data_IF_071195879708
#
_entry.id   IF_071195879708
#
_cell.length_a   1.000
_cell.length_b   1.000
_cell.length_c   1.000
_cell.angle_alpha   90.00
_cell.angle_beta   90.00
_cell.angle_gamma   90.00
#
_symmetry.space_group_name_H-M   'P 1'
#
loop_
_entity.id
_entity.type
_entity.pdbx_description
1 polymer ?
#
# COMPACT_ATOMS: atom_id res chain seq x y z
N UNK A 1 -18.21 11.34 3.75
CA UNK A 1 -17.52 10.49 2.46
C UNK A 1 -18.07 8.80 2.88
N UNK A 2 -18.92 8.46 1.95
CA UNK A 2 -18.99 7.45 2.02
C UNK A 2 -17.90 6.14 1.43
N UNK A 3 -17.40 5.83 2.67
CA UNK A 3 -15.98 5.04 2.83
C UNK A 3 -16.08 3.74 1.65
N UNK A 4 -17.14 3.11 1.34
CA UNK A 4 -17.24 1.76 0.40
C UNK A 4 -17.36 2.64 -0.83
N UNK A 5 -17.57 3.21 -1.32
CA UNK A 5 -17.62 4.30 -2.61
C UNK A 5 -16.39 4.80 -2.95
N UNK A 6 -15.76 5.30 -1.62
CA UNK A 6 -14.22 6.02 -1.53
C UNK A 6 -13.40 4.98 -2.09
N UNK A 7 -13.60 3.77 -1.57
CA UNK A 7 -12.15 2.87 -1.63
C UNK A 7 -12.26 2.31 -3.30
N UNK A 8 -13.93 2.02 -3.89
CA UNK A 8 -13.60 1.30 -4.59
C UNK A 8 -13.42 2.29 -5.78
N UNK A 9 -13.62 3.34 -6.31
CA UNK A 9 -12.85 4.41 -6.54
C UNK A 9 -11.46 4.74 -6.56
N UNK A 10 -10.85 4.60 -5.13
CA UNK A 10 -9.20 4.67 -5.06
C UNK A 10 -8.82 3.24 -5.66
N UNK A 11 -9.54 2.36 -5.20
CA UNK A 11 -8.58 0.89 -5.91
C UNK A 11 -8.75 0.91 -7.84
N UNK A 12 -9.66 1.12 -8.58
CA UNK A 12 -9.81 1.72 -9.55
C UNK A 12 -9.08 2.45 -10.24
N UNK A 13 -8.74 3.66 -9.54
CA UNK A 13 -7.80 4.35 -10.16
C UNK A 13 -6.38 4.14 -10.05
N UNK A 14 -6.19 3.69 -9.09
CA UNK A 14 -4.84 2.79 -8.85
C UNK A 14 -4.42 1.64 -9.50
N UNK A 15 -5.38 1.26 -10.16
CA UNK A 15 -5.13 -0.14 -10.80
C UNK A 15 -5.27 0.16 -12.39
N UNK A 16 -5.49 1.58 -12.79
CA UNK A 16 -6.26 1.50 -14.10
C UNK A 16 -6.13 2.90 -14.55
N UNK A 17 -6.14 3.99 -14.02
CA UNK A 17 -5.66 5.57 -13.68
C UNK A 17 -4.26 5.77 -14.31
N UNK A 18 -4.55 6.58 -15.40
CA UNK A 18 -2.55 7.29 -15.45
C UNK A 18 -2.03 7.37 -14.55
N UNK A 19 -0.77 7.64 -15.04
CA UNK A 19 0.23 7.77 -13.78
C UNK A 19 0.13 9.41 -13.21
N UNK A 20 -0.75 10.30 -13.34
CA UNK A 20 -1.05 11.56 -12.85
C UNK A 20 -2.32 11.23 -11.88
N UNK A 21 -3.14 10.23 -12.60
CA UNK A 21 -4.63 10.15 -11.88
C UNK A 21 -4.20 9.00 -10.21
N UNK A 22 -2.91 8.17 -10.68
CA UNK A 22 -2.89 7.56 -9.81
C UNK A 22 -2.03 7.93 -8.58
N UNK A 23 -0.71 9.37 -8.89
CA UNK A 23 -0.04 9.85 -8.00
C UNK A 23 -1.10 11.10 -7.50
N UNK A 24 -1.90 11.58 -7.47
CA UNK A 24 -2.87 12.57 -7.02
C UNK A 24 -4.03 11.64 -6.27
N UNK A 25 -4.65 10.45 -7.01
CA UNK A 25 -5.18 9.26 -5.80
C UNK A 25 -3.99 8.71 -4.43
N UNK A 26 -3.14 8.23 -4.89
CA UNK A 26 -2.11 8.28 -3.78
C UNK A 26 -1.79 9.17 -2.65
N UNK A 27 -1.98 10.36 -3.18
CA UNK A 27 -1.33 11.49 -2.50
C UNK A 27 -2.24 12.10 -1.20
N UNK A 28 -3.77 12.29 -1.59
CA UNK A 28 -4.66 12.40 -1.52
C UNK A 28 -4.97 10.77 -0.38
N UNK A 29 -4.80 10.23 -0.34
CA UNK A 29 -5.29 8.71 0.68
C UNK A 29 -4.31 9.16 1.61
N UNK A 30 -2.86 9.21 1.12
CA UNK A 30 -1.46 9.30 2.38
C UNK A 30 -2.39 10.30 3.37
N UNK A 31 -2.43 11.52 2.87
CA UNK A 31 -2.87 12.60 3.52
C UNK A 31 -4.38 12.88 4.40
N UNK A 32 -5.11 11.99 4.06
CA UNK A 32 -6.34 11.50 4.49
C UNK A 32 -6.03 10.65 5.83
N UNK A 33 -5.20 9.55 5.65
CA UNK A 33 -4.97 9.18 6.74
C UNK A 33 -4.30 9.66 7.66
N UNK A 34 -3.53 10.36 7.24
CA UNK A 34 -2.77 11.75 8.16
C UNK A 34 -3.52 12.54 9.04
N UNK A 35 -4.55 13.17 8.24
CA UNK A 35 -5.08 14.10 8.77
C UNK A 35 -6.68 13.17 9.60
N UNK A 36 -6.01 11.99 9.68
CA UNK A 36 -7.16 10.93 10.69
C UNK A 36 -6.27 10.51 11.90
N UNK A 37 -5.57 10.96 11.74
CA UNK A 37 -4.49 10.28 13.22
C UNK A 37 -3.43 9.24 12.92
N UNK A 38 -4.12 9.05 11.55
CA UNK A 38 -3.23 7.65 11.00
C UNK A 38 -2.06 8.17 10.44
N UNK A 39 -0.34 8.37 11.32
CA UNK A 39 0.44 8.90 10.23
C UNK A 39 0.90 7.99 9.84
N UNK A 40 0.91 6.40 10.44
CA UNK A 40 1.74 5.11 10.47
C UNK A 40 1.19 4.54 8.84
N UNK A 41 0.34 4.22 8.72
CA UNK A 41 -0.58 3.95 7.32
C UNK A 41 -0.64 5.08 6.09
N UNK A 42 -0.45 6.40 6.58
CA UNK A 42 0.04 7.36 5.36
C UNK A 42 1.67 6.61 5.18
N UNK A 43 2.36 6.60 6.05
CA UNK A 43 4.04 6.41 5.51
C UNK A 43 4.24 5.16 4.85
N UNK A 44 3.81 3.80 5.25
CA UNK A 44 3.59 2.92 5.07
C UNK A 44 2.91 3.13 3.54
N UNK A 45 1.72 3.79 3.26
CA UNK A 45 1.48 3.71 1.56
C UNK A 45 2.74 4.40 0.57
N UNK A 46 2.98 5.71 1.38
CA UNK A 46 3.89 6.57 0.42
C UNK A 46 5.09 5.14 0.13
N UNK A 47 5.77 4.67 0.72
CA UNK A 47 6.75 3.89 1.16
C UNK A 47 6.60 3.10 -0.11
N UNK A 48 5.74 1.73 -0.19
CA UNK A 48 5.01 1.08 -0.77
C UNK A 48 5.06 1.99 -2.40
N UNK A 49 4.07 3.03 -2.37
CA UNK A 49 4.63 3.51 -3.69
C UNK A 49 5.70 4.08 -4.42
N UNK A 50 6.48 4.01 -3.57
CA UNK A 50 7.67 5.20 -3.97
C UNK A 50 8.62 4.08 -4.06
N UNK A 51 8.54 2.61 -3.72
CA UNK A 51 9.33 1.68 -3.99
C UNK A 51 9.09 0.82 -5.48
N UNK A 52 7.67 0.85 -5.31
CA UNK A 52 7.26 -0.21 -6.73
C UNK A 52 7.39 0.79 -8.16
N UNK A 53 6.97 2.51 -7.77
CA UNK A 53 7.16 3.16 -8.63
C UNK A 53 8.40 3.65 -8.83
N UNK A 54 9.30 3.96 -8.53
CA UNK A 54 10.51 4.67 -8.46
C UNK A 54 10.37 6.03 -8.28
N UNK A 55 9.38 6.87 -9.00
CA UNK A 55 8.75 8.04 -8.72
C UNK A 55 9.36 8.74 -7.78
N UNK A 56 9.48 10.15 -7.90
CA UNK A 56 9.92 11.21 -7.12
C UNK A 56 8.52 11.42 -6.22
N UNK A 57 8.65 11.49 -5.07
CA UNK A 57 7.76 11.91 -4.07
C UNK A 57 7.27 12.70 -3.65
N UNK A 58 7.69 14.39 -5.01
CA UNK A 58 7.69 15.54 -5.35
C UNK A 58 5.77 15.36 -5.98
N UNK A 59 5.80 14.56 -6.74
CA UNK A 59 4.80 13.86 -7.63
C UNK A 59 3.01 13.60 -6.52
N UNK A 60 3.46 13.44 -5.27
CA UNK A 60 2.11 12.56 -4.63
C UNK A 60 1.84 14.66 -3.68
N UNK A 61 2.45 15.65 -4.49
CA UNK A 61 2.91 16.93 -3.41
C UNK A 61 2.67 18.15 -4.34
N UNK A 62 1.50 17.70 -5.46
CA UNK A 62 1.37 18.82 -6.34
C UNK A 62 1.63 19.98 -6.40
N UNK A 63 0.68 20.43 -5.27
CA UNK A 63 0.16 22.04 -4.77
C UNK A 63 0.98 22.40 -4.08
N UNK A 64 0.88 23.82 -3.19
CA UNK A 64 1.54 24.13 -1.83
C UNK A 64 1.00 24.35 -1.08
N UNK A 65 -0.66 23.79 -1.37
CA UNK A 65 -0.74 23.28 0.19
C UNK A 65 -0.56 22.39 0.88
N UNK A 66 -0.59 20.95 -0.21
CA UNK A 66 -0.38 19.82 0.23
C UNK A 66 1.26 19.58 0.79
N UNK A 67 2.52 20.74 -0.01
CA UNK A 67 3.32 20.52 0.69
C UNK A 67 3.81 20.96 2.23
N UNK A 68 3.05 22.21 1.86
CA UNK A 68 2.30 22.76 3.46
C UNK A 68 1.84 21.69 4.30
N UNK A 69 0.84 21.16 4.00
CA UNK A 69 0.33 19.91 5.07
C UNK A 69 1.22 19.10 5.58
N UNK A 70 1.87 18.55 4.70
CA UNK A 70 3.28 17.44 4.83
C UNK A 70 4.31 18.52 5.93
N UNK A 71 4.73 19.24 5.48
CA UNK A 71 5.82 20.19 6.39
C UNK A 71 5.07 20.34 8.18
N UNK A 72 4.05 20.81 7.50
CA UNK A 72 3.49 21.33 9.22
C UNK A 72 3.15 19.56 9.96
N UNK A 73 2.64 18.67 9.28
CA UNK A 73 2.84 17.07 10.11
C UNK A 73 4.12 16.79 10.18
N UNK A 74 5.00 16.97 9.76
CA UNK A 74 6.57 16.09 10.20
C UNK A 74 7.39 17.61 11.50
N UNK A 75 6.74 18.76 11.14
CA UNK A 75 7.15 19.49 12.40
C UNK A 75 6.56 19.03 13.57
N UNK A 76 4.96 18.42 13.17
CA UNK A 76 4.17 18.54 14.51
C UNK A 76 4.79 17.37 15.04
N UNK A 77 4.69 16.41 14.82
CA UNK A 77 5.17 14.75 14.86
C UNK A 77 6.88 14.36 15.09
N UNK A 78 7.45 15.29 14.98
CA UNK A 78 8.76 15.29 15.49
C UNK A 78 10.15 14.49 14.45
N UNK A 79 9.48 13.95 13.86
CA UNK A 79 9.82 12.88 12.67
C UNK A 79 10.02 13.53 11.45
N UNK A 80 10.77 12.90 10.36
CA UNK A 80 10.94 12.93 9.36
C UNK A 80 11.05 11.54 8.59
N UNK A 81 9.83 11.04 7.78
CA UNK A 81 9.97 9.92 7.51
C UNK A 81 11.38 10.13 5.84
N UNK A 82 11.82 8.89 5.96
CA UNK A 82 12.94 8.42 5.08
C UNK A 82 12.68 8.98 3.61
N UNK A 83 11.02 8.33 3.27
CA UNK A 83 10.70 8.93 1.69
C UNK A 83 10.93 10.46 1.71
N UNK A 84 10.51 10.80 2.10
CA UNK A 84 10.17 12.34 2.44
C UNK A 84 11.51 13.21 1.91
N UNK A 85 12.71 12.48 2.39
CA UNK A 85 13.93 13.57 2.14
C UNK A 85 14.77 13.68 1.30
N UNK A 86 14.03 13.92 -0.22
CA UNK A 86 13.85 14.56 -1.23
C UNK A 86 13.33 15.76 -1.23
N UNK A 87 12.09 15.86 -0.49
CA UNK A 87 11.30 17.16 -0.30
C UNK A 87 11.99 18.29 0.25
N UNK A 88 11.54 19.82 -0.63
CA UNK A 88 12.54 20.75 -0.49
C UNK A 88 11.79 21.47 1.09
N UNK A 89 12.95 21.85 1.90
CA UNK A 89 12.41 22.01 3.12
C UNK A 89 11.62 23.51 3.04
N UNK A 90 10.54 23.67 3.56
CA UNK A 90 9.67 24.76 3.90
C UNK A 90 10.34 25.85 4.64
N UNK A 91 9.66 26.89 5.22
CA UNK A 91 9.92 28.31 5.64
C UNK A 91 8.60 28.04 6.64
N UNK A 92 8.83 27.36 7.56
CA UNK A 92 7.37 27.47 8.04
C UNK A 92 6.12 28.50 8.59
N UNK A 93 7.00 29.51 9.13
CA UNK A 93 6.46 30.79 9.06
C UNK A 93 6.48 31.60 8.23
N UNK A 94 6.61 31.23 7.15
CA UNK A 94 6.41 32.43 5.70
C UNK A 94 5.01 31.34 5.37
N UNK A 95 5.35 29.70 5.39
CA UNK A 95 4.15 29.02 5.18
C UNK A 95 2.54 29.21 5.53
N UNK A 96 2.82 29.39 7.18
CA UNK A 96 1.80 29.77 8.11
C UNK A 96 0.97 30.94 7.65
N UNK A 97 1.49 31.67 7.56
CA UNK A 97 1.15 33.31 7.10
C UNK A 97 0.83 33.08 5.57
N UNK A 98 1.09 32.82 4.77
CA UNK A 98 0.07 32.10 3.23
C UNK A 98 -0.73 31.63 3.37
N UNK A 99 -1.16 30.50 4.27
CA UNK A 99 -1.78 29.74 4.78
C UNK A 99 -3.26 30.62 5.41
N UNK A 100 -3.01 31.22 6.15
CA UNK A 100 -4.11 32.63 7.30
C UNK A 100 -4.54 33.48 5.72
N UNK A 101 -3.91 33.71 4.91
CA UNK A 101 -4.06 34.32 3.72
C UNK A 101 -4.90 33.85 2.84
N UNK A 102 -4.88 32.33 2.54
CA UNK A 102 -5.61 31.28 2.07
C UNK A 102 -6.93 31.51 2.82
N UNK A 103 -6.77 31.11 4.05
CA UNK A 103 -8.09 30.64 4.65
C UNK A 103 -9.28 32.23 4.71
N UNK A 104 -8.79 33.05 4.31
CA UNK A 104 -9.29 34.24 4.45
C UNK A 104 -9.98 34.34 3.21
N UNK A 105 -9.37 34.18 1.84
CA UNK A 105 -9.52 34.45 0.93
C UNK A 105 -11.19 33.39 0.84
N UNK A 106 -12.16 34.80 0.36
CA UNK A 106 -13.77 34.34 0.25
C UNK A 106 -13.99 33.38 -1.55
N UNK A 107 -14.92 32.87 -1.49
CA UNK A 107 -14.96 31.70 -2.25
C UNK A 107 -16.56 32.14 -3.52
N UNK A 108 -16.46 32.67 -4.56
CA UNK A 108 -17.55 33.20 -6.11
C UNK A 108 -18.85 32.40 -5.50
N UNK A 109 -19.87 32.64 -5.57
CA UNK A 109 -20.92 31.96 -5.72
C UNK A 109 -21.28 31.19 -7.01
N UNK A 110 -20.40 31.58 -7.87
CA UNK A 110 -20.30 31.55 -9.02
C UNK A 110 -19.66 30.53 -9.62
N UNK A 111 -18.05 30.02 -8.85
CA UNK A 111 -17.53 29.34 -9.01
C UNK A 111 -17.79 27.74 -9.37
N UNK A 112 -17.33 27.27 -10.30
CA UNK A 112 -17.82 25.95 -10.96
C UNK A 112 -19.15 25.68 -11.76
N UNK A 113 -19.91 27.00 -11.75
CA UNK A 113 -21.13 26.97 -12.49
C UNK A 113 -21.21 27.03 -14.24
N UNK A 114 -19.42 28.04 -14.11
CA UNK A 114 -19.16 28.33 -15.70
C UNK A 114 -18.28 27.72 -16.38
N UNK A 115 -18.30 25.69 -15.53
CA UNK A 115 -17.11 25.15 -15.97
C UNK A 115 -15.61 25.54 -16.61
N UNK A 116 -14.99 26.31 -15.93
CA UNK A 116 -13.39 26.19 -16.55
C UNK A 116 -13.37 26.98 -17.41
N UNK A 117 -14.29 27.69 -17.96
CA UNK A 117 -13.75 28.73 -19.33
C UNK A 117 -14.01 30.10 -18.83
N UNK A 118 -12.76 30.52 -19.68
CA UNK A 118 -12.01 32.11 -19.09
C UNK A 118 -12.99 33.09 -18.96
N UNK A 119 -14.04 32.97 -19.74
CA UNK A 119 -15.19 33.68 -19.38
C UNK A 119 -16.13 33.21 -17.76
N UNK A 120 -15.97 32.21 -17.37
CA UNK A 120 -16.25 31.72 -16.31
C UNK A 120 -15.59 32.09 -14.95
N UNK A 121 -14.17 32.55 -15.51
CA UNK A 121 -12.93 32.76 -14.01
C UNK A 121 -13.43 34.56 -14.49
N UNK A 122 -13.51 35.22 -15.00
CA UNK A 122 -13.83 36.54 -15.50
C UNK A 122 -15.15 36.91 -14.55
N UNK A 123 -16.26 36.13 -14.89
CA UNK A 123 -17.55 36.50 -14.27
C UNK A 123 -17.64 35.81 -12.48
N UNK A 124 -16.60 34.79 -11.94
CA UNK A 124 -16.16 34.50 -11.02
C UNK A 124 -16.40 35.72 -9.95
N UNK A 125 -14.78 36.72 -10.32
CA UNK A 125 -14.26 37.69 -9.94
C UNK A 125 -15.06 38.76 -9.44
N UNK A 126 -16.44 38.64 -10.31
CA UNK A 126 -17.76 39.77 -10.35
C UNK A 126 -18.72 39.92 -9.43
N UNK A 127 -18.91 38.23 -9.15
CA UNK A 127 -20.35 37.47 -8.54
C UNK A 127 -20.07 37.71 -7.01
N UNK A 128 -21.26 37.55 -6.23
CA UNK A 128 -21.15 37.71 -4.43
C UNK A 128 -20.16 36.78 -4.06
N UNK A 129 -19.16 37.29 -3.42
CA UNK A 129 -18.47 35.86 -2.46
C UNK A 129 -18.88 35.92 -0.58
N UNK A 130 -18.53 34.59 -0.62
CA UNK A 130 -18.93 34.66 0.65
C UNK A 130 -17.74 33.52 1.03
N UNK A 131 -17.74 33.74 2.39
CA UNK A 131 -16.70 33.34 3.40
C UNK A 131 -16.79 31.51 2.85
N UNK A 132 -15.86 30.73 2.47
CA UNK A 132 -15.83 29.69 2.70
C UNK A 132 -15.42 29.00 4.28
N UNK A 133 -17.28 28.04 4.57
CA UNK A 133 -17.56 27.62 5.64
C UNK A 133 -16.67 26.54 6.76
N UNK A 134 -15.54 26.12 5.34
CA UNK A 134 -14.84 24.47 5.14
C UNK A 134 -13.44 25.34 5.93
N UNK A 135 -13.17 26.43 5.36
CA UNK A 135 -11.95 27.17 5.57
C UNK A 135 -12.11 28.55 6.58
N UNK A 136 -13.28 28.71 7.29
CA UNK A 136 -14.02 29.45 8.34
C UNK A 136 -13.44 28.30 9.75
N UNK A 137 -13.89 27.05 9.56
CA UNK A 137 -13.96 26.12 10.34
C UNK A 137 -12.58 25.97 10.94
N UNK A 138 -11.72 25.74 9.71
CA UNK A 138 -10.22 25.61 10.00
C UNK A 138 -9.20 26.97 10.53
N UNK A 139 -9.96 27.90 9.95
CA UNK A 139 -9.43 29.48 10.62
C UNK A 139 -9.46 29.15 12.63
N UNK A 140 -10.79 29.40 12.83
CA UNK A 140 -11.21 29.18 14.28
C UNK A 140 -10.57 28.08 14.73
N UNK A 141 -9.84 26.84 14.30
CA UNK A 141 -9.68 25.46 14.61
C UNK A 141 -10.70 24.49 15.14
N UNK A 142 -12.09 24.92 14.89
CA UNK A 142 -13.21 23.83 14.91
C UNK A 142 -13.18 22.60 14.20
N UNK A 143 -12.64 21.69 14.44
CA UNK A 143 -12.09 20.70 13.84
C UNK A 143 -13.71 19.98 13.93
N UNK A 144 -14.72 20.06 14.74
CA UNK A 144 -16.05 19.31 14.86
C UNK A 144 -17.16 20.12 13.31
N UNK A 145 -16.79 21.13 13.48
CA UNK A 145 -17.41 22.45 12.34
C UNK A 145 -17.02 21.50 11.02
N UNK A 146 -15.74 21.51 10.54
CA UNK A 146 -15.01 20.87 9.70
C UNK A 146 -15.24 20.00 9.10
N UNK A 147 -15.27 18.50 10.18
CA UNK A 147 -15.62 17.26 9.90
C UNK A 147 -17.22 17.66 9.67
N UNK A 148 -17.84 18.07 10.00
CA UNK A 148 -19.55 17.86 9.65
C UNK A 148 -19.65 18.30 8.16
N UNK A 149 -19.23 19.35 7.89
CA UNK A 149 -18.83 19.70 6.32
C UNK A 149 -18.19 18.58 5.53
N UNK A 150 -16.84 18.40 5.84
CA UNK A 150 -15.94 17.36 5.25
C UNK A 150 -16.58 16.23 4.97
N UNK A 151 -17.77 15.39 5.88
CA UNK A 151 -17.74 13.96 5.58
C UNK A 151 -19.49 13.99 4.72
N UNK A 152 -19.66 15.17 4.30
CA UNK A 152 -20.53 15.54 3.37
C UNK A 152 -20.01 15.47 1.42
N UNK A 153 -18.60 15.26 1.77
CA UNK A 153 -18.25 15.37 0.58
C UNK A 153 -17.15 13.78 0.24
N UNK A 154 -17.38 13.52 -0.59
CA UNK A 154 -16.99 12.13 -1.54
C UNK A 154 -14.93 12.07 -1.52
N UNK A 155 -14.76 13.48 -1.32
CA UNK A 155 -13.09 13.80 -1.45
C UNK A 155 -12.86 14.91 -0.49
N UNK A 156 -12.83 14.80 0.65
CA UNK A 156 -12.44 15.98 1.19
C UNK A 156 -11.30 16.26 1.37
N UNK A 157 -11.03 17.78 1.59
CA UNK A 157 -9.72 18.73 1.55
C UNK A 157 -9.06 18.60 2.64
N UNK A 158 -8.31 18.12 3.10
CA UNK A 158 -7.55 17.30 3.98
C UNK A 158 -6.28 18.23 4.10
N UNK A 159 -5.98 18.86 2.87
CA UNK A 159 -4.84 19.75 2.98
C UNK A 159 -4.80 20.96 3.74
N UNK A 160 -6.13 21.45 3.39
CA UNK A 160 -6.34 22.58 3.71
C UNK A 160 -6.55 22.41 5.31
N UNK A 161 -6.89 21.42 6.04
CA UNK A 161 -6.75 20.81 7.67
C UNK A 161 -5.67 20.94 7.95
N UNK A 162 -4.48 19.89 7.17
CA UNK A 162 -3.44 19.47 8.02
C UNK A 162 -2.08 21.07 7.72
N UNK A 163 -2.07 21.63 6.51
CA UNK A 163 -1.60 22.70 6.80
C UNK A 163 -2.02 23.73 7.96
N UNK A 164 -2.39 23.96 8.51
CA UNK A 164 -2.85 24.41 9.74
C UNK A 164 -1.43 24.10 10.64
N UNK A 165 -0.58 25.28 11.38
CA UNK A 165 0.31 25.00 12.36
C UNK A 165 -0.53 24.40 13.64
N UNK A 166 -1.43 25.22 13.84
CA UNK A 166 -2.32 25.07 14.87
C UNK A 166 -3.02 23.83 15.07
N UNK A 167 -3.17 23.01 14.40
CA UNK A 167 -4.20 22.05 13.94
C UNK A 167 -3.20 21.03 13.95
N UNK A 168 -2.31 20.86 13.24
CA UNK A 168 -1.29 19.94 12.80
C UNK A 168 -0.93 18.75 14.36
N UNK A 169 -0.12 19.44 15.14
CA UNK A 169 0.04 19.12 16.71
C UNK A 169 -1.03 17.31 16.49
N UNK A 170 -2.26 18.59 16.92
CA UNK A 170 -3.76 17.52 17.35
C UNK A 170 -3.72 16.15 16.46
N UNK A 171 -3.11 16.01 15.01
CA UNK A 171 -3.98 15.49 14.03
C UNK A 171 -2.60 14.18 14.28
N UNK A 172 -1.46 15.31 14.43
CA UNK A 172 -0.04 14.25 14.47
C UNK A 172 -0.07 13.20 15.42
N UNK A 173 -0.64 14.17 17.21
CA UNK A 173 -1.71 12.72 17.92
C UNK A 173 -2.09 12.57 17.69
N UNK A 174 -2.90 11.59 16.85
CA UNK A 174 -3.78 11.16 17.29
C UNK A 174 -5.32 11.78 16.69
N UNK A 175 -5.83 13.00 16.32
CA UNK A 175 -7.21 12.83 16.40
C UNK A 175 -7.47 13.12 15.19
N UNK A 176 -8.73 11.92 15.05
CA UNK A 176 -9.30 11.51 14.03
C UNK A 176 -10.96 12.45 13.49
N UNK A 177 -10.80 13.47 12.78
CA UNK A 177 -11.99 14.22 12.77
C UNK A 177 -13.03 13.55 11.96
N UNK A 178 -12.62 12.79 10.85
CA UNK A 178 -13.61 12.57 10.13
C UNK A 178 -13.68 10.70 10.50
N UNK A 179 -13.45 10.07 11.97
CA UNK A 179 -14.03 9.41 12.47
C UNK A 179 -13.68 7.70 11.71
N UNK A 180 -12.90 7.57 10.83
CA UNK A 180 -12.23 6.44 9.73
C UNK A 180 -11.70 5.96 11.14
N UNK A 181 -11.37 5.69 12.34
CA UNK A 181 -10.55 4.43 13.11
C UNK A 181 -9.91 3.61 11.96
N UNK A 182 -9.92 1.97 12.15
CA UNK A 182 -9.55 1.14 11.49
C UNK A 182 -9.97 0.98 9.87
N UNK A 183 -10.76 1.66 9.48
CA UNK A 183 -10.64 1.71 7.60
C UNK A 183 -9.78 2.32 7.24
N UNK A 184 -8.71 3.47 7.77
CA UNK A 184 -7.45 3.90 7.43
C UNK A 184 -6.91 2.93 7.06
N UNK A 185 -6.20 1.95 7.91
CA UNK A 185 -5.41 0.25 7.67
C UNK A 185 -5.91 -0.44 6.75
N UNK A 186 -7.52 -0.64 6.55
CA UNK A 186 -7.94 -1.52 5.43
C UNK A 186 -7.88 -0.42 4.03
N UNK A 187 -8.33 0.53 4.08
CA UNK A 187 -7.63 1.28 3.17
C UNK A 187 -6.66 1.51 2.26
N UNK A 188 -5.47 1.62 3.25
CA UNK A 188 -3.79 1.61 2.83
C UNK A 188 -3.68 0.01 2.81
N UNK A 189 -4.08 -0.64 3.21
CA UNK A 189 -3.52 -2.06 2.41
C UNK A 189 -4.10 -2.48 1.09
N UNK A 190 -5.46 -1.87 0.93
CA UNK A 190 -6.28 -2.56 0.01
C UNK A 190 -5.78 -1.55 -1.62
N UNK A 191 -5.34 -0.49 -1.58
CA UNK A 191 -4.34 0.05 -2.18
C UNK A 191 -2.73 -0.17 -2.26
N UNK A 192 -1.90 -0.52 -1.24
CA UNK A 192 -0.73 -1.67 -1.63
C UNK A 192 -1.06 -2.39 -1.93
N UNK A 193 -1.98 -3.28 -2.00
CA UNK A 193 -2.65 -4.61 -3.08
C UNK A 193 -2.50 -4.20 -4.31
N UNK A 194 -3.15 -2.91 -4.31
CA UNK A 194 -3.80 -2.53 -6.08
C UNK A 194 -2.41 -1.99 -6.52
N UNK A 195 -1.19 -1.79 -5.81
CA UNK A 195 -0.16 -0.99 -6.52
C UNK A 195 0.77 -2.34 -6.93
N UNK A 196 0.69 -2.91 -6.20
CA UNK A 196 1.35 -4.61 -6.35
C UNK A 196 0.93 -5.32 -7.78
N UNK A 197 -0.45 -5.16 -7.67
CA UNK A 197 -0.94 -5.82 -8.89
C UNK A 197 -0.99 -5.13 -10.07
N UNK A 198 -0.57 -4.00 -9.91
CA UNK A 198 -0.13 -3.21 -10.95
C UNK A 198 1.03 -3.12 -11.56
N UNK A 199 1.87 -3.00 -10.53
CA UNK A 199 3.45 -2.99 -10.53
C UNK A 199 3.57 -4.55 -9.47
N UNK A 200 3.58 -5.49 -10.40
CA UNK A 200 4.16 -6.87 -10.01
C UNK A 200 6.13 -6.70 -9.86
N UNK A 201 6.26 -6.52 -8.50
CA UNK A 201 7.92 -6.39 -8.24
C UNK A 201 8.50 -7.97 -9.45
N UNK A 202 9.68 -7.56 -9.83
CA UNK A 202 10.87 -8.54 -9.97
C UNK A 202 11.03 -9.11 -9.09
N UNK A 203 10.44 -10.71 -8.88
CA UNK A 203 11.00 -11.37 -8.19
C UNK A 203 12.49 -12.31 -7.81
N UNK A 204 13.06 -11.76 -9.44
CA UNK A 204 14.29 -12.27 -9.28
C UNK A 204 14.66 -14.10 -9.34
N UNK A 205 16.01 -13.55 -8.91
CA UNK A 205 16.10 -15.79 -8.70
C UNK A 205 15.56 -15.98 -7.65
N UNK A 206 15.74 -17.43 -7.99
CA UNK A 206 15.62 -18.37 -6.48
C UNK A 206 15.99 -18.00 -5.04
N UNK A 207 17.43 -17.31 -5.30
CA UNK A 207 17.83 -16.90 -3.88
C UNK A 207 17.58 -15.47 -3.32
N UNK A 208 17.32 -14.92 -4.82
CA UNK A 208 16.47 -13.34 -4.23
C UNK A 208 15.29 -13.57 -3.68
N UNK A 209 14.22 -14.41 -4.39
CA UNK A 209 13.38 -14.97 -3.52
C UNK A 209 13.44 -15.33 -1.73
N UNK A 210 13.97 -16.29 -1.75
CA UNK A 210 14.21 -16.87 -0.83
C UNK A 210 14.46 -16.08 0.69
N UNK A 211 15.90 -15.29 0.21
CA UNK A 211 16.61 -14.19 1.04
C UNK A 211 15.47 -12.82 1.30
N UNK A 212 14.55 -12.49 0.42
CA UNK A 212 13.20 -11.95 0.41
C UNK A 212 12.09 -12.15 1.10
N UNK A 213 11.84 -13.67 1.13
CA UNK A 213 10.93 -14.44 2.11
C UNK A 213 11.59 -14.01 3.71
N UNK A 214 12.62 -14.26 4.19
CA UNK A 214 12.94 -14.82 5.30
C UNK A 214 13.55 -13.49 6.09
N UNK A 215 13.56 -12.62 4.82
CA UNK A 215 13.66 -11.23 5.55
C UNK A 215 12.88 -10.38 6.00
N UNK A 216 11.57 -10.51 5.35
CA UNK A 216 10.04 -9.94 5.25
C UNK A 216 9.55 -11.15 6.51
N UNK A 217 10.05 -12.48 7.04
CA UNK A 217 9.48 -12.89 8.10
C UNK A 217 9.94 -12.79 9.72
N UNK A 218 11.46 -11.41 9.54
CA UNK A 218 12.11 -11.19 10.20
C UNK A 218 13.04 -11.25 10.45
N UNK A 219 13.48 -12.22 9.57
CA UNK A 219 15.12 -12.74 9.19
C UNK A 219 15.13 -14.27 9.60
N UNK A 220 16.51 -14.41 9.24
CA UNK A 220 16.55 -16.59 9.45
C UNK A 220 17.76 -16.61 8.46
N UNK A 221 18.14 -18.29 8.27
CA UNK A 221 19.42 -18.74 7.17
C UNK A 221 18.45 -19.70 6.73
N UNK A 222 18.72 -19.42 5.07
CA UNK A 222 18.17 -20.91 4.55
C UNK A 222 18.44 -21.69 4.88
N UNK A 223 17.82 -23.35 4.74
CA UNK A 223 18.31 -24.45 4.52
C UNK A 223 19.48 -24.42 3.47
N UNK A 224 20.38 -25.83 3.96
CA UNK A 224 21.51 -26.14 3.01
C UNK A 224 21.05 -26.09 1.47
N UNK A 225 21.37 -25.94 0.31
CA UNK A 225 21.25 -26.32 -0.99
C UNK A 225 21.38 -28.01 -0.92
N UNK A 226 20.23 -28.69 -1.66
CA UNK A 226 19.83 -30.03 -1.88
C UNK A 226 21.08 -30.25 -3.46
N UNK A 227 21.73 -31.23 -3.03
CA UNK A 227 22.92 -32.02 -4.27
C UNK A 227 22.21 -32.77 -5.16
N UNK A 228 22.32 -32.37 -6.34
CA UNK A 228 21.76 -33.52 -7.52
C UNK A 228 21.66 -35.30 -7.25
N UNK A 229 22.69 -35.44 -6.31
CA UNK A 229 22.47 -36.40 -5.69
C UNK A 229 21.43 -36.87 -4.75
N UNK A 230 20.94 -35.68 -3.95
CA UNK A 230 20.15 -36.19 -2.64
C UNK A 230 18.80 -35.94 -3.91
N UNK A 231 18.42 -35.06 -4.38
CA UNK A 231 17.71 -34.67 -4.92
C UNK A 231 17.06 -35.97 -6.00
N UNK A 232 18.36 -36.63 -6.77
CA UNK A 232 17.74 -37.79 -7.80
C UNK A 232 17.38 -39.17 -6.83
N UNK A 233 17.81 -39.10 -5.77
CA UNK A 233 17.47 -39.84 -4.14
C UNK A 233 15.85 -39.45 -3.90
N UNK A 234 15.89 -38.62 -3.80
CA UNK A 234 14.19 -38.48 -3.18
C UNK A 234 13.43 -38.53 -4.53
N UNK A 235 13.56 -38.70 -5.46
CA UNK A 235 13.31 -38.91 -6.60
C UNK A 235 12.79 -40.57 -7.27
N UNK A 236 13.81 -40.91 -6.87
CA UNK A 236 13.94 -42.39 -6.85
C UNK A 236 13.12 -42.93 -5.75
N UNK A 237 12.76 -42.51 -4.48
CA UNK A 237 12.28 -42.97 -3.58
C UNK A 237 10.72 -42.52 -3.71
N UNK A 238 10.62 -41.19 -4.33
CA UNK A 238 9.05 -40.99 -4.08
C UNK A 238 8.53 -41.95 -6.07
N UNK A 239 9.42 -42.23 -6.63
CA UNK A 239 8.80 -43.36 -7.59
C UNK A 239 8.62 -42.25 -9.14
N UNK A 240 8.63 -41.05 -8.45
CA UNK A 240 8.09 -39.78 -9.49
C UNK A 240 9.45 -38.78 -10.31
N UNK A 241 9.66 -38.27 -10.79
CA UNK A 241 10.72 -37.09 -11.52
C UNK A 241 9.56 -35.48 -10.55
N UNK A 242 10.21 -34.99 -9.45
CA UNK A 242 9.76 -33.65 -9.52
C UNK A 242 9.81 -32.50 -10.61
N UNK A 243 8.56 -31.71 -10.48
CA UNK A 243 9.38 -30.46 -11.64
C UNK A 243 9.99 -29.87 -11.54
N UNK A 244 10.63 -29.08 -12.57
CA UNK A 244 11.79 -28.65 -12.81
C UNK A 244 12.07 -27.20 -12.08
N UNK A 245 11.13 -26.51 -11.44
CA UNK A 245 11.00 -25.19 -10.77
C UNK A 245 11.49 -25.79 -9.37
N UNK A 246 10.82 -27.00 -8.94
CA UNK A 246 10.91 -27.05 -7.29
C UNK A 246 12.30 -28.00 -7.28
N UNK A 247 13.05 -28.59 -8.56
CA UNK A 247 14.32 -29.21 -8.35
C UNK A 247 15.30 -27.68 -8.15
N UNK A 248 14.62 -26.49 -8.85
CA UNK A 248 16.00 -25.19 -8.92
C UNK A 248 15.99 -24.68 -7.42
N UNK A 249 14.11 -24.88 -6.84
CA UNK A 249 14.19 -24.27 -5.53
C UNK A 249 15.27 -25.31 -4.55
N UNK A 250 15.12 -26.85 -4.11
CA UNK A 250 16.23 -27.47 -3.65
C UNK A 250 17.19 -27.24 -4.18
N UNK A 251 17.89 -26.93 -5.13
CA UNK A 251 19.47 -26.73 -5.35
C UNK A 251 19.47 -25.10 -4.88
N UNK A 252 18.31 -24.35 -4.10
CA UNK A 252 19.02 -23.25 -3.85
C UNK A 252 18.76 -23.54 -2.44
N UNK A 253 18.04 -24.15 -1.94
CA UNK A 253 17.30 -23.97 -0.43
C UNK A 253 16.90 -26.09 -0.12
N UNK A 254 17.26 -26.30 0.69
CA UNK A 254 16.56 -27.42 0.87
C UNK A 254 15.46 -27.58 1.97
N UNK A 255 13.74 -27.25 1.70
CA UNK A 255 13.13 -26.87 2.33
C UNK A 255 13.03 -25.47 2.71
N UNK A 256 11.91 -24.93 3.74
CA UNK A 256 12.27 -23.63 4.06
C UNK A 256 11.02 -23.83 5.74
N UNK A 257 11.59 -22.73 6.29
CA UNK A 257 10.92 -22.37 7.67
C UNK A 257 9.20 -22.30 7.41
N UNK A 258 8.74 -22.51 8.52
CA UNK A 258 7.44 -21.83 8.72
C UNK A 258 7.52 -20.45 8.53
N UNK A 259 6.11 -20.10 8.65
CA UNK A 259 5.98 -18.62 9.30
C UNK A 259 4.28 -18.86 9.83
N UNK A 260 3.96 -17.57 10.26
CA UNK A 260 2.58 -17.94 10.72
C UNK A 260 1.13 -17.82 9.72
N UNK A 261 1.81 -17.73 8.52
CA UNK A 261 0.28 -17.59 7.28
C UNK A 261 0.96 -19.17 6.21
N UNK A 262 2.13 -19.64 6.22
CA UNK A 262 2.96 -20.00 5.34
C UNK A 262 3.58 -21.36 5.92
N UNK A 263 3.20 -22.51 5.76
CA UNK A 263 3.58 -23.94 6.03
C UNK A 263 5.47 -24.22 6.06
N UNK A 264 5.89 -24.88 6.87
CA UNK A 264 7.23 -25.31 6.85
C UNK A 264 7.17 -26.25 5.54
N UNK A 265 8.15 -26.09 4.52
CA UNK A 265 8.46 -26.96 3.27
C UNK A 265 9.18 -27.70 3.92
N UNK A 266 9.07 -29.32 3.31
CA UNK A 266 10.43 -30.28 3.23
C UNK A 266 10.86 -29.95 2.78
N UNK A 267 11.99 -30.54 3.28
CA UNK A 267 13.14 -31.28 2.69
C UNK A 267 13.59 -32.52 1.97
N UNK A 268 14.52 -32.55 1.17
CA UNK A 268 14.34 -33.89 0.20
C UNK A 268 14.32 -35.06 1.29
N UNK A 269 14.50 -35.01 2.17
CA UNK A 269 14.39 -36.23 3.34
C UNK A 269 13.22 -36.46 3.73
N UNK A 270 12.45 -35.78 3.75
CA UNK A 270 10.61 -35.97 3.98
C UNK A 270 10.10 -35.62 3.27
N UNK A 271 10.03 -35.28 1.96
CA UNK A 271 9.22 -35.40 0.78
C UNK A 271 8.58 -36.88 0.96
N UNK A 272 7.31 -36.85 0.37
CA UNK A 272 6.62 -38.33 0.61
C UNK A 272 5.48 -37.97 -0.51
N UNK A 273 5.04 -39.46 -1.20
CA UNK A 273 4.15 -39.25 -2.07
C UNK A 273 2.88 -40.11 -2.29
N UNK A 274 1.99 -39.99 -2.27
CA UNK A 274 0.50 -40.47 -1.97
C UNK A 274 -0.51 -40.70 -2.91
N UNK A 275 -0.46 -41.63 -4.07
CA UNK A 275 -0.88 -41.76 -5.41
C UNK A 275 -0.96 -40.88 -6.26
N UNK A 276 0.21 -40.45 -6.22
CA UNK A 276 0.98 -39.32 -7.52
C UNK A 276 1.15 -38.13 -7.48
N UNK A 277 0.71 -37.92 -5.97
CA UNK A 277 0.53 -36.64 -5.38
C UNK A 277 1.86 -36.25 -3.85
N UNK A 278 2.76 -35.66 -4.79
CA UNK A 278 3.94 -35.05 -3.70
C UNK A 278 3.47 -34.24 -2.63
N UNK A 279 3.38 -34.56 -1.18
CA UNK A 279 3.48 -33.93 0.02
C UNK A 279 4.91 -33.17 0.13
N UNK A 280 4.78 -31.52 -0.05
CA UNK A 280 5.88 -30.66 0.34
C UNK A 280 6.19 -29.82 1.48
N UNK A 281 5.31 -29.90 2.21
CA UNK A 281 4.98 -29.26 3.69
C UNK A 281 4.23 -29.85 4.77
N UNK A 282 4.83 -29.10 5.96
CA UNK A 282 3.90 -29.89 6.95
C UNK A 282 3.28 -28.64 7.78
N UNK A 283 2.09 -28.41 8.13
CA UNK A 283 0.97 -29.66 8.14
C UNK A 283 1.04 -29.92 6.63
N UNK A 284 0.36 -31.00 5.84
CA UNK A 284 0.47 -31.57 4.31
C UNK A 284 -0.60 -30.97 3.77
N UNK A 285 -0.55 -29.22 3.25
CA UNK A 285 -1.54 -28.25 2.68
C UNK A 285 -0.89 -28.04 1.73
N UNK A 286 0.45 -28.18 1.40
CA UNK A 286 1.19 -27.99 0.04
C UNK A 286 1.57 -28.87 -0.67
N UNK A 287 0.90 -29.20 -1.92
CA UNK A 287 0.90 -30.45 -2.90
C UNK A 287 1.42 -30.25 -3.74
N UNK A 288 1.82 -31.28 -4.91
CA UNK A 288 2.69 -30.89 -6.42
C UNK A 288 1.87 -32.02 -6.48
N UNK A 289 1.02 -32.34 -7.84
CA UNK A 289 0.17 -32.89 -8.34
C UNK A 289 0.28 -32.96 -9.88
N UNK A 290 0.77 -34.15 -10.72
CA UNK A 290 -0.04 -33.81 -12.26
C UNK A 290 -0.83 -33.76 -12.49
N UNK A 291 -1.08 -32.54 -13.31
CA UNK A 291 -2.69 -32.49 -14.42
C UNK A 291 -2.72 -33.19 -15.63
N UNK A 292 -2.35 -33.42 -16.23
CA UNK A 292 -2.22 -33.95 -17.99
C UNK A 292 -0.06 -34.60 -17.65
N UNK A 293 -0.10 -33.64 -18.55
CA UNK A 293 1.40 -33.32 -18.76
C UNK A 293 2.44 -32.35 -17.99
N UNK A 294 1.33 -31.41 -16.98
CA UNK A 294 1.77 -30.53 -16.84
C UNK A 294 1.76 -30.65 -14.92
N UNK A 295 3.06 -30.38 -13.85
CA UNK A 295 2.57 -29.89 -12.79
C UNK A 295 1.92 -29.07 -12.18
N UNK A 296 1.12 -29.12 -11.43
CA UNK A 296 0.08 -27.96 -10.15
C UNK A 296 0.90 -27.45 -8.77
N UNK A 297 1.01 -26.79 -8.07
CA UNK A 297 0.83 -26.79 -7.40
C UNK A 297 -0.51 -26.39 -6.34
N UNK A 298 -0.78 -27.00 -5.45
CA UNK A 298 -1.96 -26.79 -4.24
C UNK A 298 -2.42 -26.70 -3.44
N UNK A 299 -2.27 -25.65 -2.73
CA UNK A 299 -2.61 -25.41 -1.39
C UNK A 299 -3.92 -25.32 -1.08
N UNK A 300 -4.04 -26.11 0.37
CA UNK A 300 -5.20 -26.01 0.64
C UNK A 300 -5.22 -25.33 2.10
N UNK A 301 -6.34 -24.46 1.99
CA UNK A 301 -6.49 -23.59 3.76
C UNK A 301 -7.74 -24.24 4.25
N UNK A 302 -7.97 -24.77 5.09
CA UNK A 302 -9.69 -25.45 5.90
C UNK A 302 -10.17 -23.97 5.79
N UNK A 303 -10.25 -22.88 6.16
CA UNK A 303 -10.93 -21.93 5.93
C UNK A 303 -10.94 -21.34 4.64
N UNK A 304 -10.33 -21.04 3.98
CA UNK A 304 -10.53 -20.68 2.63
C UNK A 304 -10.46 -21.44 1.23
N UNK A 305 -10.92 -22.60 1.19
CA UNK A 305 -10.38 -23.46 0.42
C UNK A 305 -9.16 -23.72 -0.10
N UNK A 306 -9.62 -24.10 -1.12
CA UNK A 306 -8.41 -24.93 -2.40
C UNK A 306 -8.09 -24.34 -3.59
N UNK A 307 -6.63 -23.83 -3.61
CA UNK A 307 -6.00 -22.76 -4.42
C UNK A 307 -4.96 -23.63 -4.78
N UNK A 308 -5.45 -23.35 -6.59
CA UNK A 308 -4.08 -24.25 -7.37
C UNK A 308 -3.35 -23.00 -7.87
N UNK A 309 -2.08 -23.38 -8.13
CA UNK A 309 -0.83 -22.28 -9.03
C UNK A 309 -0.57 -23.26 -9.74
N UNK A 310 0.11 -22.23 -10.73
CA UNK A 310 0.27 -22.93 -11.98
C UNK A 310 1.65 -23.89 -11.89
N UNK A 311 2.43 -23.45 -11.20
CA UNK A 311 3.47 -23.76 -10.74
C UNK A 311 3.98 -23.72 -9.38
N UNK A 312 5.20 -24.04 -8.83
CA UNK A 312 5.79 -24.29 -7.16
C UNK A 312 6.38 -22.60 -7.06
N UNK A 313 6.93 -22.03 -8.59
CA UNK A 313 7.41 -20.78 -8.48
C UNK A 313 6.43 -20.09 -7.93
N UNK A 314 4.99 -19.59 -8.79
CA UNK A 314 3.94 -19.32 -8.78
C UNK A 314 3.64 -18.87 -7.27
N UNK A 315 3.89 -20.05 -6.60
CA UNK A 315 2.86 -19.96 -5.28
C UNK A 315 4.33 -19.87 -4.29
N UNK A 316 5.18 -19.57 -4.20
CA UNK A 316 6.06 -18.69 -3.58
C UNK A 316 6.52 -17.06 -4.42
N UNK A 317 6.22 -16.69 -5.31
CA UNK A 317 5.98 -15.58 -5.73
C UNK A 317 4.53 -14.63 -5.29
N UNK A 318 3.68 -15.83 -5.33
CA UNK A 318 2.66 -15.36 -4.37
C UNK A 318 2.52 -14.81 -2.86
N UNK A 319 3.40 -15.60 -2.06
CA UNK A 319 3.41 -15.44 -0.95
C UNK A 319 4.81 -14.18 -0.61
N UNK A 320 5.66 -14.31 -1.23
CA UNK A 320 6.37 -13.01 -1.59
C UNK A 320 5.40 -11.91 -1.36
N UNK A 321 5.08 -11.62 -2.38
CA UNK A 321 3.84 -10.69 -2.91
C UNK A 321 2.91 -10.08 -1.44
N UNK A 322 2.38 -11.22 -0.92
CA UNK A 322 1.30 -11.17 0.42
C UNK A 322 2.37 -10.66 1.53
N UNK A 323 3.50 -10.94 1.37
CA UNK A 323 4.48 -10.72 2.55
C UNK A 323 4.57 -9.40 2.90
N UNK A 324 5.60 -8.77 1.68
CA UNK A 324 5.49 -7.48 1.03
C UNK A 324 4.43 -6.74 1.07
N UNK A 325 3.47 -7.20 0.83
CA UNK A 325 1.73 -6.39 1.09
C UNK A 325 2.06 -5.85 2.10
N UNK A 326 2.16 -7.10 3.54
CA UNK A 326 1.98 -6.58 5.00
C UNK A 326 2.93 -6.19 6.34
N UNK A 327 4.05 -5.95 5.45
CA UNK A 327 4.96 -5.48 6.38
C UNK A 327 4.87 -4.00 5.99
#
# INVERSE_FOLDING_TARGET
MDRDAYLEDAIRDVLSGDDATLDDRIGHAALLFAASGDLAEADRLVTHWHALTERPVTALVPGAVQARAWAMLFEARGTHPEWAAAMIPLDLDAEERAHDDYLARRVSDLDGLLGGSPIGEVVSQLGPSRPDRLREAVARGDLKSWAEIASRQSRPDVAVLAASRRLAPRLAGGADPLGLGDWSGLCAGALVAALYERYPPDTGSWRDMVDGILRLRGGGTAPPAASPRTIGAAEARLGLRLPDDYRDFLRTCDGLPADVVFPRLLGTAELRAEGGVVVISDPAVVLLTAAGEQWRTVEIDPALGTTVHPTFRALLERHLLLLAQSA
#
